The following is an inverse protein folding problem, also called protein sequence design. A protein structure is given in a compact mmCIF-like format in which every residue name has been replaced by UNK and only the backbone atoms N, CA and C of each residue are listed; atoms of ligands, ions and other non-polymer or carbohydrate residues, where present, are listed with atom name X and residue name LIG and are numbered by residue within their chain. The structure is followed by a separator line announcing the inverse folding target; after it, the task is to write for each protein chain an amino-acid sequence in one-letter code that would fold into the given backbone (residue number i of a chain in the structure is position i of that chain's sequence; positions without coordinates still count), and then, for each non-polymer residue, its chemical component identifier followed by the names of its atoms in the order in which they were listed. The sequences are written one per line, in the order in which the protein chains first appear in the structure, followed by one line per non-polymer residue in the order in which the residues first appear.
data_IF_055985850052
#
_entry.id   IF_055985850052
#
_cell.length_a   1.000
_cell.length_b   1.000
_cell.length_c   1.000
_cell.angle_alpha   90.00
_cell.angle_beta   90.00
_cell.angle_gamma   90.00
#
_symmetry.space_group_name_H-M   'P 1'
#
loop_
_entity.id
_entity.type
_entity.pdbx_description
1 polymer ?
#
# COMPACT_ATOMS: atom_id res chain seq x y z
N UNK A 1 23.01 17.57 -20.74
CA UNK A 1 23.60 16.98 -19.87
C UNK A 1 23.73 15.33 -19.48
N UNK A 2 24.38 15.10 -19.89
CA UNK A 2 24.70 13.17 -20.27
C UNK A 2 25.94 12.85 -18.44
N UNK A 3 25.56 11.57 -17.94
CA UNK A 3 26.44 10.86 -17.45
C UNK A 3 26.32 10.25 -15.82
N UNK A 4 25.23 10.42 -15.52
CA UNK A 4 24.86 9.90 -13.47
C UNK A 4 23.81 9.42 -13.42
N UNK A 5 23.42 8.36 -14.39
CA UNK A 5 22.37 7.53 -13.40
C UNK A 5 21.89 6.16 -13.94
N UNK A 6 22.83 5.55 -14.56
CA UNK A 6 22.94 3.76 -14.42
C UNK A 6 23.97 3.62 -13.65
N UNK A 7 23.66 3.64 -12.03
CA UNK A 7 24.28 3.06 -11.22
C UNK A 7 23.42 1.91 -10.26
N UNK A 8 22.88 0.84 -10.69
CA UNK A 8 21.93 0.26 -9.69
C UNK A 8 22.60 -0.36 -8.74
N UNK A 9 21.59 0.21 -7.87
CA UNK A 9 21.82 -0.59 -6.28
C UNK A 9 20.62 -1.24 -6.23
N UNK A 10 21.16 -1.67 -4.97
CA UNK A 10 20.51 -2.93 -4.22
C UNK A 10 19.03 -4.00 -4.97
N UNK A 11 18.83 -4.84 -5.45
CA UNK A 11 17.79 -4.88 -6.10
C UNK A 11 17.41 -4.56 -7.37
N UNK A 12 18.41 -3.94 -8.03
CA UNK A 12 17.68 -3.73 -9.33
C UNK A 12 17.09 -2.11 -9.69
N UNK A 13 16.89 -1.37 -8.35
CA UNK A 13 16.05 -0.12 -9.04
C UNK A 13 17.32 1.17 -9.55
N UNK A 14 16.82 2.00 -9.74
CA UNK A 14 17.82 2.96 -10.45
C UNK A 14 17.40 3.96 -9.01
N UNK A 15 18.07 5.11 -9.17
CA UNK A 15 18.33 5.75 -7.56
C UNK A 15 16.99 6.33 -7.49
N UNK A 16 16.37 6.95 -8.70
CA UNK A 16 14.71 7.77 -9.13
C UNK A 16 13.80 7.10 -8.14
N UNK A 17 13.75 5.92 -8.63
CA UNK A 17 12.90 4.74 -8.39
C UNK A 17 12.55 4.34 -6.87
N UNK A 18 13.55 4.39 -6.24
CA UNK A 18 13.88 3.92 -4.82
C UNK A 18 13.50 5.44 -4.16
N UNK A 19 14.29 6.30 -4.79
CA UNK A 19 13.56 7.46 -4.13
C UNK A 19 11.94 8.34 -4.02
N UNK A 20 11.51 7.28 -5.18
CA UNK A 20 9.75 7.69 -5.62
C UNK A 20 9.22 6.52 -4.29
N UNK A 21 9.67 5.64 -4.29
CA UNK A 21 9.21 4.44 -3.76
C UNK A 21 9.48 4.53 -1.77
N UNK A 22 10.84 5.75 -1.56
CA UNK A 22 10.87 5.62 0.09
C UNK A 22 9.83 7.21 0.52
N UNK A 23 9.83 7.71 -0.53
CA UNK A 23 8.54 9.07 -0.74
C UNK A 23 7.23 8.34 -0.28
N UNK A 24 7.03 7.42 -1.17
CA UNK A 24 5.47 7.03 -0.97
C UNK A 24 5.64 6.15 0.45
N UNK A 25 6.38 5.56 0.90
CA UNK A 25 7.13 5.11 2.16
C UNK A 25 6.51 5.74 3.20
N UNK A 26 7.13 7.08 3.37
CA UNK A 26 6.84 8.15 4.30
C UNK A 26 5.69 9.16 4.49
N UNK A 27 5.04 9.05 3.08
CA UNK A 27 3.93 9.73 2.98
C UNK A 27 3.04 8.74 3.91
N UNK A 28 2.93 7.34 3.67
CA UNK A 28 2.58 6.22 4.30
C UNK A 28 2.38 6.49 5.71
N UNK A 29 3.67 6.92 6.07
CA UNK A 29 3.86 6.59 7.64
C UNK A 29 3.22 7.70 7.96
N UNK A 30 3.79 8.76 7.53
CA UNK A 30 3.33 9.85 8.08
C UNK A 30 1.71 10.34 7.90
N UNK A 31 1.25 10.24 6.73
CA UNK A 31 -0.26 9.97 7.17
C UNK A 31 -1.00 8.73 8.01
N UNK A 32 -0.43 8.18 8.28
CA UNK A 32 -0.87 7.01 9.40
C UNK A 32 -0.74 7.92 11.15
N UNK A 33 0.72 8.32 11.28
CA UNK A 33 0.69 9.34 12.31
C UNK A 33 -0.34 10.04 12.78
N UNK A 34 -0.92 10.90 11.36
CA UNK A 34 -1.67 12.17 11.18
C UNK A 34 -3.43 11.61 11.65
N UNK A 35 -3.46 10.86 10.48
CA UNK A 35 -4.68 9.63 11.62
C UNK A 35 -4.83 9.32 12.40
N UNK A 36 -4.10 8.88 13.28
CA UNK A 36 -3.98 8.32 14.68
C UNK A 36 -4.25 9.38 15.93
N UNK A 37 -4.60 10.66 15.42
CA UNK A 37 -4.72 11.62 16.01
C UNK A 37 -6.24 11.78 15.88
N UNK A 38 -7.46 11.01 15.14
CA UNK A 38 -8.65 12.23 15.30
C UNK A 38 -9.76 11.60 14.46
N UNK A 39 -9.53 10.82 13.89
CA UNK A 39 -10.85 9.64 13.07
C UNK A 39 -11.63 8.81 13.49
N UNK A 40 -12.57 8.18 14.15
CA UNK A 40 -13.23 7.54 14.57
C UNK A 40 -13.89 6.62 13.81
N UNK A 41 -13.79 6.70 12.25
CA UNK A 41 -13.90 6.22 11.14
C UNK A 41 -13.55 4.86 11.06
N UNK A 42 -13.82 3.83 11.15
CA UNK A 42 -13.38 2.38 10.73
C UNK A 42 -13.39 2.53 9.13
N UNK A 43 -12.00 1.98 9.06
CA UNK A 43 -11.56 1.81 7.26
C UNK A 43 -10.68 2.94 6.83
N UNK A 44 -10.36 4.06 7.53
CA UNK A 44 -10.22 5.36 6.47
C UNK A 44 -8.41 4.96 6.37
N UNK A 45 -7.84 3.96 7.20
CA UNK A 45 -6.13 3.85 7.03
C UNK A 45 -6.54 2.78 5.73
N UNK A 46 -6.87 2.43 5.42
CA UNK A 46 -6.89 1.56 4.31
C UNK A 46 -6.51 2.22 2.89
N UNK A 47 -7.45 3.53 2.44
CA UNK A 47 -7.49 4.20 1.65
C UNK A 47 -5.86 4.95 1.49
N UNK A 48 -5.41 5.45 2.31
CA UNK A 48 -3.90 5.93 2.37
C UNK A 48 -2.80 4.82 2.04
N UNK A 49 -3.12 3.60 2.20
CA UNK A 49 -2.39 2.47 1.88
C UNK A 49 -2.77 1.68 0.26
N UNK A 50 -3.77 2.14 0.10
CA UNK A 50 -3.95 1.21 -1.32
C UNK A 50 -3.62 2.51 -2.12
N UNK A 51 -3.65 3.34 -1.85
CA UNK A 51 -3.01 5.09 -2.32
C UNK A 51 -1.80 4.23 -2.57
N UNK A 52 -0.55 4.69 -1.67
CA UNK A 52 0.65 4.48 -1.98
C UNK A 52 0.98 3.42 -2.64
N UNK A 53 0.41 2.21 -1.90
CA UNK A 53 0.83 0.70 -2.86
C UNK A 53 0.61 1.15 -4.64
N UNK A 54 -0.67 1.44 -5.10
CA UNK A 54 -1.39 1.38 -5.91
C UNK A 54 -0.02 2.73 -6.84
N UNK A 55 0.41 3.53 -6.07
CA UNK A 55 0.98 4.75 -7.23
C UNK A 55 2.69 3.88 -7.38
N UNK A 56 2.65 3.82 -6.30
CA UNK A 56 3.97 3.50 -6.09
C UNK A 56 4.82 2.00 -7.43
N UNK A 57 3.47 0.97 -7.51
CA UNK A 57 3.35 0.23 -8.76
C UNK A 57 3.12 0.46 -10.04
N UNK A 58 2.38 1.88 -10.22
CA UNK A 58 1.73 2.18 -11.08
C UNK A 58 3.30 3.19 -11.75
N UNK A 59 3.55 3.73 -10.84
CA UNK A 59 4.82 4.94 -11.73
C UNK A 59 6.27 3.72 -11.64
N UNK A 60 6.63 2.84 -10.72
CA UNK A 60 7.73 2.23 -11.04
C UNK A 60 7.34 0.50 -12.12
N UNK A 61 7.46 0.54 -13.15
CA UNK A 61 7.40 -0.95 -13.25
C UNK A 61 8.23 -1.49 -13.48
N UNK A 62 8.28 -2.50 -12.21
CA UNK A 62 9.38 -3.45 -11.63
C UNK A 62 8.45 -3.89 -10.83
N UNK A 63 9.08 -5.43 -10.67
CA UNK A 63 7.83 -6.19 -10.03
C UNK A 63 8.69 -6.21 -7.74
N UNK A 64 7.61 -6.52 -7.39
CA UNK A 64 7.60 -6.08 -5.75
C UNK A 64 7.60 -4.79 -5.53
N UNK A 65 7.71 -3.73 -6.60
CA UNK A 65 7.35 -2.24 -6.21
C UNK A 65 6.41 -2.03 -4.61
N UNK A 66 5.46 -2.84 -4.66
CA UNK A 66 4.70 -2.44 -3.75
C UNK A 66 4.42 -2.85 -2.84
N UNK A 67 4.89 -4.47 -2.86
CA UNK A 67 5.62 -5.09 -1.41
C UNK A 67 6.86 -4.05 -0.93
N UNK A 68 7.69 -4.16 -1.41
CA UNK A 68 9.00 -3.35 -0.91
C UNK A 68 8.25 -1.38 -0.08
N UNK A 69 7.39 -1.07 -0.98
CA UNK A 69 6.68 -0.20 -0.03
C UNK A 69 5.60 -0.31 1.30
N UNK A 70 5.05 -1.29 1.00
CA UNK A 70 4.18 -1.89 2.24
C UNK A 70 5.50 -2.63 3.08
N UNK A 71 6.41 -2.96 2.95
CA UNK A 71 6.85 -3.71 3.94
C UNK A 71 7.79 -2.41 4.91
N UNK A 72 9.07 -1.84 4.40
CA UNK A 72 9.00 -0.33 4.27
C UNK A 72 8.58 0.54 5.67
N UNK A 73 6.99 0.79 5.12
CA UNK A 73 6.37 1.26 5.34
C UNK A 73 5.69 0.43 6.70
N UNK A 74 5.55 -1.06 7.42
CA UNK A 74 5.30 -1.73 7.92
C UNK A 74 6.04 -1.81 8.90
N UNK A 75 7.83 -1.70 8.62
CA UNK A 75 8.58 -1.89 9.31
C UNK A 75 8.94 -0.53 10.50
N UNK A 76 8.73 0.54 9.53
CA UNK A 76 8.75 1.95 10.15
C UNK A 76 7.58 2.54 11.18
N UNK A 77 6.67 1.57 11.06
CA UNK A 77 5.47 1.52 11.95
C UNK A 77 5.38 0.93 13.15
N UNK A 78 6.55 -0.01 12.86
CA UNK A 78 6.26 -1.09 13.66
C UNK A 78 7.46 -0.46 14.83
N UNK A 79 8.32 0.61 14.14
CA UNK A 79 9.63 1.10 15.16
C UNK A 79 9.03 2.30 15.58
N UNK A 80 7.45 3.01 15.19
CA UNK A 80 7.02 3.69 15.64
C UNK A 80 6.15 3.54 16.68
N UNK A 81 5.92 2.43 16.86
CA UNK A 81 4.62 1.94 17.35
C UNK A 81 3.11 1.97 17.30
N UNK A 82 3.19 2.25 16.11
CA UNK A 82 1.87 2.99 15.24
C UNK A 82 0.35 1.41 14.72
N UNK A 83 0.51 0.73 15.54
CA UNK A 83 -0.27 -0.42 15.81
C UNK A 83 -0.81 -1.22 16.94
N UNK A 84 -2.11 -1.44 16.63
CA UNK A 84 -2.52 -2.51 17.94
C UNK A 84 -2.07 -3.84 17.88
N UNK A 85 -1.41 -4.32 16.60
CA UNK A 85 -1.11 -5.21 16.22
C UNK A 85 0.31 -5.50 16.71
N UNK A 86 1.67 -4.58 17.11
CA UNK A 86 2.76 -4.64 16.98
C UNK A 86 3.45 -5.27 15.76
N UNK A 87 4.61 -6.28 16.14
CA UNK A 87 5.41 -6.76 14.37
C UNK A 87 4.13 -7.10 13.31
N UNK A 88 2.95 -7.91 13.66
CA UNK A 88 1.87 -8.10 13.04
C UNK A 88 1.61 -6.92 11.63
N UNK A 89 2.00 -5.53 11.89
CA UNK A 89 1.64 -4.99 11.16
C UNK A 89 2.75 -4.68 9.92
N UNK A 90 3.75 -5.52 10.29
CA UNK A 90 5.12 -5.72 8.56
C UNK A 90 4.39 -6.54 8.08
N UNK A 91 3.17 -7.81 8.57
CA UNK A 91 2.67 -8.78 7.68
C UNK A 91 1.49 -8.18 7.28
N UNK A 92 0.88 -7.31 7.52
CA UNK A 92 -0.49 -6.59 7.38
C UNK A 92 -0.54 -5.66 6.02
N UNK A 93 1.05 -4.82 6.12
CA UNK A 93 1.18 -4.25 5.22
C UNK A 93 2.11 -4.63 3.55
N UNK A 94 2.96 -5.71 4.13
CA UNK A 94 3.79 -6.46 3.34
C UNK A 94 2.55 -7.45 2.50
N UNK A 95 1.67 -8.01 2.90
CA UNK A 95 0.45 -8.91 2.25
C UNK A 95 -0.27 -8.02 1.21
N UNK A 96 -0.57 -6.80 1.75
CA UNK A 96 -1.40 -5.65 0.88
C UNK A 96 -0.83 -5.57 -0.13
N UNK A 97 0.80 -5.28 -0.13
CA UNK A 97 1.67 -5.19 -1.05
C UNK A 97 1.80 -5.78 -2.18
N UNK A 98 1.62 -7.36 -1.47
CA UNK A 98 1.98 -8.77 -2.64
C UNK A 98 0.67 -8.70 -3.04
N UNK A 99 -0.46 -8.79 -2.69
CA UNK A 99 -1.34 -8.91 -3.39
C UNK A 99 -1.59 -7.69 -4.37
N UNK A 100 -1.05 -6.19 -4.35
CA UNK A 100 -1.41 -5.90 -5.44
C UNK A 100 -0.24 -5.56 -6.65
N UNK A 101 1.22 -6.52 -6.14
CA UNK A 101 1.72 -6.67 -7.54
C UNK A 101 1.58 -7.82 -7.91
N UNK A 102 0.83 -8.99 -7.22
CA UNK A 102 0.72 -10.14 -8.26
C UNK A 102 -1.21 -9.46 -8.63
N UNK A 103 -1.37 -8.84 -8.67
CA UNK A 103 -2.38 -8.34 -9.39
C UNK A 103 -2.28 -7.35 -10.56
N UNK A 104 -0.77 -6.55 -10.46
CA UNK A 104 -0.21 -5.94 -11.51
C UNK A 104 0.53 -6.50 -12.44
N UNK A 105 0.76 -7.79 -12.32
CA UNK A 105 1.41 -8.80 -13.13
C UNK A 105 0.59 -8.89 -14.32
N UNK A 106 -1.33 -8.95 -13.82
CA UNK A 106 -1.74 -9.50 -14.67
C UNK A 106 -2.52 -8.09 -15.88
N UNK A 107 -1.14 -6.79 -15.62
CA UNK A 107 -1.37 -5.90 -16.97
C UNK A 107 -2.47 -4.66 -16.41
N UNK A 108 -3.06 -5.02 -15.47
CA UNK A 108 -4.38 -4.10 -15.06
C UNK A 108 -3.99 -2.95 -14.51
N UNK A 109 -2.87 -2.06 -14.47
CA UNK A 109 -2.32 -1.38 -13.75
C UNK A 109 -2.62 0.30 -14.42
N UNK A 110 -2.87 0.14 -15.85
CA UNK A 110 -3.59 1.55 -16.68
C UNK A 110 -4.52 1.80 -16.34
N UNK A 111 -5.61 0.72 -16.80
CA UNK A 111 -6.69 0.91 -16.47
C UNK A 111 -7.90 1.55 -14.93
N UNK A 112 -8.80 2.55 -15.45
CA UNK A 112 -9.44 2.53 -13.96
C UNK A 112 -9.89 1.49 -13.30
N UNK A 113 -10.82 0.31 -13.82
CA UNK A 113 -10.64 -0.42 -12.97
C UNK A 113 -9.86 -1.51 -12.69
N UNK A 114 -8.72 -1.45 -13.04
CA UNK A 114 -7.71 -2.32 -12.83
C UNK A 114 -6.98 -1.71 -11.97
N UNK A 115 -7.00 0.02 -11.58
CA UNK A 115 -6.11 0.46 -10.21
C UNK A 115 -7.59 0.21 -9.23
N UNK A 116 -8.69 0.21 -9.64
CA UNK A 116 -9.59 -0.22 -8.13
C UNK A 116 -9.22 -1.49 -7.62
N UNK A 117 -9.20 -2.44 -8.67
CA UNK A 117 -9.32 -3.63 -8.28
C UNK A 117 -7.81 -4.05 -7.39
N UNK A 118 -6.62 -3.79 -7.63
CA UNK A 118 -5.57 -3.29 -6.89
C UNK A 118 -5.43 -2.65 -5.73
N UNK A 119 -6.50 -1.61 -5.43
CA UNK A 119 -6.91 -0.74 -4.17
C UNK A 119 -7.31 -2.12 -3.65
N UNK A 120 -8.81 -2.69 -3.92
CA UNK A 120 -9.69 -3.79 -3.50
C UNK A 120 -8.72 -4.58 -2.48
N UNK A 121 -7.57 -5.06 -3.43
CA UNK A 121 -6.76 -6.21 -3.41
C UNK A 121 -6.07 -6.08 -2.13
N UNK A 122 -5.26 -4.56 -2.16
CA UNK A 122 -4.67 -4.18 -0.89
C UNK A 122 -5.64 -3.79 0.23
N UNK A 123 -6.98 -3.55 0.31
CA UNK A 123 -7.63 -3.89 1.30
C UNK A 123 -8.13 -4.50 1.69
N UNK A 124 -8.25 -6.15 1.07
CA UNK A 124 -8.81 -7.01 1.36
C UNK A 124 -7.42 -7.96 1.76
N UNK A 125 -6.39 -7.59 1.81
CA UNK A 125 -4.82 -8.33 2.52
C UNK A 125 -4.86 -8.19 3.47
N UNK A 126 -5.34 -7.43 4.43
CA UNK A 126 -5.22 -7.03 5.54
C UNK A 126 -6.87 -7.70 6.66
N UNK A 127 -7.37 -8.47 5.89
CA UNK A 127 -8.31 -9.46 6.33
C UNK A 127 -7.43 -10.57 7.66
N UNK A 128 -6.61 -11.45 6.69
CA UNK A 128 -5.37 -12.42 7.40
C UNK A 128 -5.06 -11.94 8.59
N UNK A 129 -4.37 -10.96 8.64
CA UNK A 129 -3.37 -9.92 9.58
C UNK A 129 -4.83 -9.86 10.59
N UNK A 130 -6.15 -9.39 10.86
CA UNK A 130 -6.88 -9.17 11.47
C UNK A 130 -7.47 -9.64 12.03
N UNK A 131 -7.77 -11.27 11.35
CA UNK A 131 -8.72 -12.31 11.98
C UNK A 131 -7.19 -13.21 12.86
N UNK A 132 -6.11 -12.76 12.47
CA UNK A 132 -4.59 -13.16 13.48
C UNK A 132 -4.99 -12.62 14.91
N UNK A 133 -4.79 -11.09 14.38
CA UNK A 133 -5.06 -9.84 15.68
C UNK A 133 -6.48 -10.51 16.79
N UNK A 134 -7.52 -10.44 16.04
CA UNK A 134 -8.54 -11.16 17.15
C UNK A 134 -8.27 -11.80 17.51
N UNK A 135 -7.78 -13.48 16.92
CA UNK A 135 -7.78 -14.64 17.88
C UNK A 135 -6.60 -14.30 18.94
N UNK A 136 -5.60 -13.98 18.69
CA UNK A 136 -4.24 -13.57 19.68
C UNK A 136 -5.17 -12.50 20.79
N UNK A 137 -6.18 -11.84 20.32
CA UNK A 137 -6.80 -11.39 22.13
C UNK A 137 -7.72 -12.27 22.40
N UNK A 138 -8.14 -13.34 22.21
CA UNK A 138 -8.73 -14.30 22.90
C UNK A 138 -10.02 -14.02 22.36
N UNK A 139 -10.47 -13.55 21.25
CA UNK A 139 -11.51 -13.09 20.68
C UNK A 139 -12.60 -14.83 20.33
N UNK A 140 -14.05 -15.12 20.22
CA UNK A 140 -14.26 -16.08 20.07
C UNK A 140 -14.74 -16.49 18.37
N UNK A 141 -14.61 -17.17 17.91
CA UNK A 141 -14.57 -17.68 16.70
C UNK A 141 -15.79 -17.20 15.75
N UNK A 142 -16.71 -17.00 15.95
CA UNK A 142 -17.72 -16.28 15.17
C UNK A 142 -17.52 -14.41 15.82
N UNK A 143 -17.10 -14.12 16.37
CA UNK A 143 -17.00 -12.56 16.63
C UNK A 143 -15.86 -11.78 16.01
N UNK A 144 -14.24 -12.85 15.90
CA UNK A 144 -13.85 -12.75 15.22
C UNK A 144 -13.66 -12.52 13.43
N UNK A 145 -14.63 -13.62 13.15
CA UNK A 145 -14.60 -13.35 11.43
C UNK A 145 -16.35 -12.21 11.39
N UNK A 146 -17.17 -12.23 12.27
CA UNK A 146 -18.30 -11.02 11.62
C UNK A 146 -17.50 -9.70 12.05
N UNK A 147 -16.35 -9.79 12.98
CA UNK A 147 -15.93 -8.29 13.06
C UNK A 147 -14.64 -7.87 12.56
N UNK A 148 -14.07 -8.86 11.75
CA UNK A 148 -13.29 -8.78 11.04
C UNK A 148 -14.02 -8.80 9.08
N UNK A 149 -15.02 -9.37 8.70
CA UNK A 149 -15.96 -9.04 7.96
C UNK A 149 -16.85 -7.83 7.39
N UNK A 150 -17.27 -7.61 8.82
CA UNK A 150 -17.54 -5.71 8.72
C UNK A 150 -16.49 -4.81 8.66
N UNK A 151 -15.18 -5.10 8.94
CA UNK A 151 -14.22 -4.49 8.74
C UNK A 151 -13.74 -4.14 7.50
N UNK A 152 -14.28 -5.62 6.44
CA UNK A 152 -13.25 -5.66 5.37
C UNK A 152 -14.35 -4.56 4.41
N UNK A 153 -15.87 -4.87 4.35
CA UNK A 153 -16.74 -3.94 4.06
C UNK A 153 -15.76 -2.52 3.49
N UNK A 154 -15.89 -1.38 4.77
CA UNK A 154 -15.32 -0.22 4.21
C UNK A 154 -13.65 -0.49 3.63
N UNK A 155 -12.76 -1.87 4.44
CA UNK A 155 -11.59 -1.42 3.92
C UNK A 155 -11.89 -1.56 2.04
N UNK A 156 -12.55 -2.58 1.43
CA UNK A 156 -12.47 -2.38 0.01
C UNK A 156 -12.96 -1.65 -0.89
N UNK A 157 -13.91 -0.67 -0.08
CA UNK A 157 -14.41 0.67 -0.64
C UNK A 157 -13.06 1.71 -0.61
N UNK A 158 -12.58 1.85 1.09
CA UNK A 158 -11.37 3.27 0.48
C UNK A 158 -10.33 2.05 -0.09
N UNK A 159 -10.37 1.00 -0.32
CA UNK A 159 -9.04 0.33 -0.92
C UNK A 159 -8.99 0.95 -2.45
N UNK A 160 -10.71 0.44 -3.10
CA UNK A 160 -11.48 0.93 -4.25
C UNK A 160 -11.26 2.57 -4.41
N UNK A 161 -11.48 3.02 -3.62
CA UNK A 161 -11.00 4.40 -4.16
C UNK A 161 -9.94 5.36 -4.17
N UNK A 162 -8.85 4.54 -3.21
CA UNK A 162 -7.73 4.96 -2.78
C UNK A 162 -6.44 4.63 -4.25
N UNK A 163 -6.86 3.44 -4.90
CA UNK A 163 -6.34 2.63 -6.14
C UNK A 163 -7.05 3.92 -7.11
N UNK A 164 -8.02 4.04 -7.44
CA UNK A 164 -8.88 4.79 -8.21
C UNK A 164 -8.02 6.19 -8.36
N UNK A 165 -7.90 6.73 -7.30
CA UNK A 165 -7.07 8.28 -6.93
C UNK A 165 -5.70 7.97 -7.51
N UNK A 166 -5.15 7.01 -6.94
CA UNK A 166 -3.74 6.86 -6.91
C UNK A 166 -3.28 6.75 -8.74
N UNK A 167 -4.18 6.31 -9.66
CA UNK A 167 -4.45 5.99 -10.56
C UNK A 167 -4.04 7.63 -11.64
N UNK A 168 -5.75 8.06 -11.01
CA UNK A 168 -5.74 9.56 -11.32
C UNK A 168 -4.29 10.55 -11.16
N UNK A 169 -3.92 10.46 -9.99
CA UNK A 169 -2.85 11.23 -9.53
C UNK A 169 -1.21 10.63 -9.94
N UNK A 170 -0.79 9.13 -11.23
CA UNK A 170 0.06 8.51 -11.21
C UNK A 170 -0.03 9.04 -12.82
N UNK A 171 -1.39 9.56 -13.31
CA UNK A 171 -1.62 9.95 -15.10
C UNK A 171 -1.00 11.80 -14.81
N UNK A 172 -2.06 12.15 -13.76
CA UNK A 172 -0.86 13.50 -13.77
C UNK A 172 0.76 13.84 -13.78
N UNK A 173 1.03 12.86 -12.90
CA UNK A 173 2.82 12.78 -12.69
C UNK A 173 3.09 12.72 -14.01
N UNK A 174 2.66 11.70 -14.67
CA UNK A 174 3.19 10.72 -16.27
C UNK A 174 2.80 12.06 -17.11
N UNK A 175 2.11 12.75 -17.28
CA UNK A 175 1.37 14.07 -18.04
C UNK A 175 2.54 15.30 -17.59
N UNK A 176 3.27 15.15 -16.30
CA UNK A 176 4.06 16.58 -15.86
C UNK A 176 4.99 16.42 -16.11
N UNK A 177 5.89 14.99 -16.79
CA UNK A 177 7.17 14.40 -17.22
C UNK A 177 7.98 13.82 -15.39
N UNK A 178 7.40 13.59 -14.70
CA UNK A 178 8.04 13.30 -13.20
C UNK A 178 8.01 11.95 -13.54
N UNK A 179 7.49 11.45 -13.98
CA UNK A 179 7.22 9.54 -14.01
C UNK A 179 8.62 9.14 -13.76
N UNK A 180 9.20 8.26 -12.58
CA UNK A 180 10.98 8.18 -12.50
C UNK A 180 10.46 6.88 -12.96
N UNK A 181 9.83 5.88 -13.98
CA UNK A 181 9.72 4.60 -14.47
C UNK A 181 10.21 5.18 -16.37
N UNK A 182 10.08 6.45 -16.87
CA UNK A 182 9.90 6.53 -18.55
C UNK A 182 10.91 6.75 -19.05
N UNK A 183 12.15 5.82 -18.28
CA UNK A 183 13.59 6.19 -19.18
C UNK A 183 13.81 4.14 -20.01
#
# INVERSE_FOLDING_TARGET
MSGEQNKSYIGGFGLREALFLALCTVLLVSTKIFFRLKLGIPGHSAFFLAFCLVLGRTLVPRGLAATFVGVLAGVAMMALGLGKAGPLIVLQTGIGGLMVDALALLGLTRQLWGAALLGIAAGLGRGPAQLAQNLLIGMDWDLALTTAGLKLLPAALFGALGGALALVVARRLERGGLAPGAS
#
